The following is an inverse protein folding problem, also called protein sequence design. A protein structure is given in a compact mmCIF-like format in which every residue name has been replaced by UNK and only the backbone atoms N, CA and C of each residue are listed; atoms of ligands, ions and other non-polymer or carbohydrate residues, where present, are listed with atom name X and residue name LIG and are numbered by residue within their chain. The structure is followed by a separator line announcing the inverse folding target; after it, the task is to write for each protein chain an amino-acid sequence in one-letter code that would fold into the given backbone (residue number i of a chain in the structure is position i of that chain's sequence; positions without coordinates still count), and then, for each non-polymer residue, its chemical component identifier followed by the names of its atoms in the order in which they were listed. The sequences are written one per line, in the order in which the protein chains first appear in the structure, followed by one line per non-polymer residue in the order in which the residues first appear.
data_IF_643114306837
#
_entry.id   IF_643114306837
#
_cell.length_a   1.000
_cell.length_b   1.000
_cell.length_c   1.000
_cell.angle_alpha   90.00
_cell.angle_beta   90.00
_cell.angle_gamma   90.00
#
_symmetry.space_group_name_H-M   'P 1'
#
loop_
_entity.id
_entity.type
_entity.pdbx_description
1 polymer ?
#
# COMPACT_ATOMS: atom_id res chain seq x y z
N UNK A 1 7.89 24.19 -5.63
CA UNK A 1 8.88 22.73 -5.23
C UNK A 1 8.74 22.27 -3.72
N UNK A 2 8.66 21.38 -3.52
CA UNK A 2 8.38 20.19 -2.10
C UNK A 2 9.69 20.43 -1.74
N UNK A 3 10.15 20.64 -0.82
CA UNK A 3 11.33 20.27 -0.09
C UNK A 3 11.58 18.97 -0.26
N UNK A 4 12.38 18.07 -0.61
CA UNK A 4 12.37 16.83 -0.53
C UNK A 4 13.38 16.23 0.41
N UNK A 5 14.18 17.08 1.01
CA UNK A 5 14.39 16.73 2.41
C UNK A 5 13.07 16.73 3.52
N UNK A 6 11.68 16.88 3.20
CA UNK A 6 10.81 16.62 4.35
C UNK A 6 10.55 15.44 4.46
N UNK A 7 10.06 14.39 3.11
CA UNK A 7 9.32 14.04 3.43
C UNK A 7 10.41 12.33 3.64
N UNK A 8 11.70 12.40 3.89
CA UNK A 8 12.61 11.59 5.17
C UNK A 8 11.90 11.12 6.51
N UNK A 9 12.07 12.86 6.35
CA UNK A 9 11.79 13.21 7.73
C UNK A 9 10.49 12.81 8.48
N UNK A 10 9.52 13.06 7.89
CA UNK A 10 8.17 12.96 8.47
C UNK A 10 8.07 11.65 8.04
N UNK A 11 8.53 11.13 6.99
CA UNK A 11 7.93 9.24 7.25
C UNK A 11 8.87 9.01 8.99
N UNK A 12 10.22 8.98 8.98
CA UNK A 12 10.65 8.49 10.43
C UNK A 12 9.57 9.04 11.26
N UNK A 13 9.35 10.16 11.45
CA UNK A 13 8.51 10.72 12.59
C UNK A 13 7.40 10.37 12.69
N UNK A 14 6.52 9.50 11.81
CA UNK A 14 5.31 9.13 11.93
C UNK A 14 5.61 7.71 12.01
N UNK A 15 6.93 6.75 11.86
CA UNK A 15 7.40 5.39 12.40
C UNK A 15 7.74 5.35 13.79
N UNK A 16 8.75 6.60 14.07
CA UNK A 16 9.11 6.50 15.06
C UNK A 16 8.19 6.43 16.32
N UNK A 17 6.90 7.59 16.19
CA UNK A 17 6.04 7.96 16.98
C UNK A 17 4.93 6.81 16.38
N UNK A 18 5.12 5.32 16.13
CA UNK A 18 3.83 4.68 15.95
C UNK A 18 2.53 5.24 15.56
N UNK A 19 2.46 6.29 14.60
CA UNK A 19 1.77 6.84 13.63
C UNK A 19 1.54 5.98 12.18
N UNK A 20 2.50 5.38 11.91
CA UNK A 20 2.85 4.69 10.65
C UNK A 20 3.15 3.23 11.18
N UNK A 21 2.31 2.21 10.60
CA UNK A 21 3.00 0.73 10.59
C UNK A 21 3.50 0.60 9.22
N UNK A 22 4.75 0.10 9.29
CA UNK A 22 5.69 -0.64 8.05
C UNK A 22 4.33 -2.02 8.06
N UNK A 23 3.91 -2.78 7.00
CA UNK A 23 3.90 -4.24 6.56
C UNK A 23 4.90 -5.04 6.13
N UNK A 24 5.37 -5.73 6.58
CA UNK A 24 6.32 -6.35 6.18
C UNK A 24 5.60 -7.28 4.76
N UNK A 25 6.68 -6.94 3.76
CA UNK A 25 6.08 -7.93 2.46
C UNK A 25 6.80 -9.25 2.88
N UNK A 26 5.97 -10.26 3.12
CA UNK A 26 6.70 -12.02 2.20
C UNK A 26 6.30 -12.09 1.11
N UNK A 27 7.44 -13.11 1.19
CA UNK A 27 6.83 -14.04 -0.14
C UNK A 27 5.52 -14.66 -0.46
N UNK A 28 4.72 -15.20 0.81
CA UNK A 28 3.30 -15.44 0.66
C UNK A 28 2.47 -14.08 0.34
N UNK A 29 2.71 -12.87 0.92
CA UNK A 29 2.06 -11.99 0.29
C UNK A 29 2.22 -11.71 -1.19
N UNK A 30 3.21 -11.92 -1.83
CA UNK A 30 3.65 -11.69 -2.89
C UNK A 30 3.21 -12.45 -3.67
N UNK A 31 3.15 -14.16 -3.42
CA UNK A 31 2.56 -15.09 -4.06
C UNK A 31 0.76 -14.58 -4.52
N UNK A 32 -0.08 -14.72 -3.06
CA UNK A 32 -0.87 -13.92 -3.08
C UNK A 32 -1.71 -13.18 -3.72
N UNK A 33 -0.48 -11.98 -4.07
CA UNK A 33 -0.84 -11.08 -4.74
C UNK A 33 -1.05 -10.98 -6.39
N UNK A 34 -0.31 -12.17 -7.02
CA UNK A 34 -0.73 -12.06 -8.32
C UNK A 34 -2.09 -12.75 -8.94
N UNK A 35 -3.02 -13.20 -8.01
CA UNK A 35 -4.21 -13.35 -8.12
C UNK A 35 -4.76 -11.64 -8.92
N UNK A 36 -4.78 -10.55 -7.81
CA UNK A 36 -4.92 -9.52 -7.92
C UNK A 36 -4.52 -9.14 -9.39
N UNK A 37 -3.60 -9.09 -9.64
CA UNK A 37 -2.31 -8.58 -10.84
C UNK A 37 -3.15 -9.40 -12.09
N UNK A 38 -3.58 -10.48 -12.25
CA UNK A 38 -4.13 -10.98 -12.76
C UNK A 38 -5.58 -10.71 -13.15
N UNK A 39 -6.25 -10.54 -12.55
CA UNK A 39 -7.57 -10.29 -12.46
C UNK A 39 -8.26 -9.05 -12.15
N UNK A 40 -7.51 -7.76 -11.77
CA UNK A 40 -7.68 -6.41 -11.68
C UNK A 40 -6.76 -5.58 -12.46
N UNK A 41 -5.60 -5.94 -13.44
CA UNK A 41 -4.93 -5.14 -13.74
C UNK A 41 -4.01 -4.07 -13.27
N UNK A 42 -3.81 -4.59 -12.07
CA UNK A 42 -3.09 -3.51 -11.14
C UNK A 42 -1.28 -3.76 -11.12
N UNK A 43 -0.52 -3.09 -11.10
CA UNK A 43 0.58 -3.37 -10.53
C UNK A 43 1.22 -4.13 -9.31
N UNK A 44 2.27 -4.33 -9.72
CA UNK A 44 2.88 -5.48 -8.33
C UNK A 44 2.58 -4.80 -6.75
N UNK A 45 3.12 -3.79 -7.50
CA UNK A 45 3.23 -2.91 -5.63
C UNK A 45 1.68 -2.08 -5.57
N UNK A 46 0.96 -1.88 -6.10
CA UNK A 46 -0.63 -1.87 -5.97
C UNK A 46 -1.30 -3.28 -5.64
N UNK A 47 -0.80 -3.84 -6.41
CA UNK A 47 -1.62 -5.12 -5.59
C UNK A 47 -1.16 -6.04 -4.50
N UNK A 48 0.13 -5.76 -3.94
CA UNK A 48 0.83 -5.94 -2.82
C UNK A 48 0.07 -4.95 -1.56
N UNK A 49 0.02 -3.88 -2.33
CA UNK A 49 -0.62 -2.43 -1.16
C UNK A 49 -2.24 -3.02 -0.96
N UNK A 50 -2.92 -3.13 -1.71
CA UNK A 50 -4.22 -3.62 -2.08
C UNK A 50 -4.50 -4.86 -1.21
N UNK A 51 -3.74 -6.23 -1.19
CA UNK A 51 -3.45 -7.40 -0.46
C UNK A 51 -3.54 -7.37 1.29
N UNK A 52 -2.32 -5.63 1.03
CA UNK A 52 -1.63 -5.63 2.80
C UNK A 52 -2.31 -4.97 3.71
N UNK A 53 -4.05 -4.06 2.94
CA UNK A 53 -4.93 -3.97 3.81
C UNK A 53 -5.98 -4.60 4.36
N UNK A 54 -5.95 -5.90 3.30
CA UNK A 54 -6.79 -6.82 3.77
C UNK A 54 -6.29 -7.71 4.93
N UNK A 55 -4.87 -7.97 4.80
CA UNK A 55 -4.16 -8.63 5.88
C UNK A 55 -4.29 -8.01 7.15
N UNK A 56 -3.88 -6.36 7.27
CA UNK A 56 -4.06 -6.15 8.39
C UNK A 56 -5.49 -5.57 8.87
N UNK A 57 -6.22 -6.08 8.24
CA UNK A 57 -7.70 -5.76 8.68
C UNK A 57 -8.06 -4.02 8.47
N UNK A 58 -7.13 -3.37 7.67
CA UNK A 58 -7.73 -1.86 7.49
C UNK A 58 -9.00 -1.58 7.14
N UNK A 59 -9.04 -1.13 8.31
CA UNK A 59 -11.36 0.21 7.38
C UNK A 59 -11.13 0.89 6.65
N UNK A 60 -9.89 1.34 5.99
CA UNK A 60 -9.60 2.41 5.03
C UNK A 60 -8.77 2.14 4.10
N UNK A 61 -8.87 2.22 2.70
CA UNK A 61 -7.73 2.45 1.99
C UNK A 61 -7.56 3.32 1.54
N UNK A 62 -6.66 4.11 1.31
CA UNK A 62 -5.71 5.42 0.67
C UNK A 62 -5.44 5.47 -0.34
N UNK A 63 -5.52 5.74 -1.46
CA UNK A 63 -4.62 5.93 -2.79
C UNK A 63 -5.11 7.01 -3.23
N UNK A 64 -3.73 7.83 -3.90
CA UNK A 64 -4.03 9.18 -4.51
C UNK A 64 -4.54 8.98 -6.20
N UNK A 65 -4.34 7.59 -6.42
CA UNK A 65 -4.44 6.78 -7.79
C UNK A 65 -5.99 6.53 -7.86
N UNK A 66 -6.64 7.48 -8.80
CA UNK A 66 -8.04 7.34 -8.59
C UNK A 66 -8.22 5.66 -9.44
N UNK A 67 -7.44 5.08 -10.62
CA UNK A 67 -8.03 3.96 -11.48
C UNK A 67 -7.37 2.78 -10.33
N UNK A 68 -6.32 3.02 -9.32
CA UNK A 68 -5.99 2.47 -7.96
C UNK A 68 -7.51 2.29 -7.04
N UNK A 69 -7.78 3.17 -7.03
CA UNK A 69 -9.25 3.56 -5.73
C UNK A 69 -10.55 2.49 -6.77
N UNK A 70 -10.34 2.34 -8.19
CA UNK A 70 -11.73 2.02 -8.87
C UNK A 70 -11.41 0.53 -8.75
N UNK A 71 -10.19 0.20 -8.91
CA UNK A 71 -9.83 -1.47 -8.96
C UNK A 71 -10.16 -2.36 -7.84
N UNK A 72 -9.54 -1.37 -6.47
CA UNK A 72 -10.07 -1.80 -5.24
C UNK A 72 -11.56 -1.78 -5.16
N UNK A 73 -12.67 -1.05 -5.65
CA UNK A 73 -13.55 -1.24 -5.02
C UNK A 73 -14.31 -2.83 -5.59
N UNK A 74 -13.71 -3.30 -7.33
CA UNK A 74 -14.27 -4.26 -7.37
C UNK A 74 -14.21 -5.38 -7.19
#
# INVERSE_FOLDING_TARGET
MGNLKVIPQLFLTLYFSRRLVLVPVTSQLVQASWRIILERHVSADDSIHLLSTLVTLSEIFVAADDYLIERARE
#
